data_IF_120186245312
#
_entry.id   IF_120186245312
#
_cell.length_a   1.000
_cell.length_b   1.000
_cell.length_c   1.000
_cell.angle_alpha   90.00
_cell.angle_beta   90.00
_cell.angle_gamma   90.00
#
_symmetry.space_group_name_H-M   'P 1'
#
loop_
_entity.id
_entity.type
_entity.pdbx_description
1 polymer ?
#
# COMPACT_ATOMS: atom_id res chain seq x y z
N UNK A 1 9.39 -2.80 -15.60
CA UNK A 1 8.47 -3.25 -14.49
C UNK A 1 7.19 -3.27 -14.41
N UNK A 2 6.75 -4.26 -14.50
CA UNK A 2 4.80 -3.94 -14.43
C UNK A 2 3.93 -3.89 -13.52
N UNK A 3 4.47 -3.45 -12.37
CA UNK A 3 4.01 -3.00 -11.27
C UNK A 3 5.04 -1.60 -10.43
N UNK A 4 4.15 -0.85 -10.59
CA UNK A 4 4.37 0.74 -10.08
C UNK A 4 3.48 0.96 -9.47
N UNK A 5 4.04 1.83 -7.64
CA UNK A 5 2.92 2.46 -7.17
C UNK A 5 3.21 3.93 -6.55
N UNK A 6 2.57 4.75 -6.83
CA UNK A 6 3.16 6.05 -6.23
C UNK A 6 2.09 6.91 -5.57
N UNK A 7 2.04 6.84 -3.87
CA UNK A 7 1.31 7.75 -3.38
C UNK A 7 2.17 8.79 -2.86
N UNK A 8 1.25 9.80 -2.92
CA UNK A 8 2.09 11.16 -2.12
C UNK A 8 0.64 11.65 -1.40
N UNK A 9 1.34 12.62 -0.49
CA UNK A 9 0.59 13.24 0.47
C UNK A 9 0.26 14.81 -0.52
N UNK A 10 -0.94 14.94 -0.82
CA UNK A 10 -1.66 16.54 -1.75
C UNK A 10 -2.02 17.51 -1.22
N UNK A 11 -2.49 17.25 -0.48
CA UNK A 11 -3.11 18.07 0.87
C UNK A 11 -2.91 18.34 2.32
N UNK A 12 -3.41 18.92 3.18
CA UNK A 12 -3.36 18.79 4.50
C UNK A 12 -4.03 17.42 5.04
N UNK A 13 -3.10 16.79 6.08
CA UNK A 13 -3.63 15.44 5.49
C UNK A 13 -4.22 15.76 7.31
N UNK A 14 -5.44 15.15 7.47
CA UNK A 14 -6.52 15.21 9.01
C UNK A 14 -6.40 14.22 9.19
N UNK A 15 -5.37 12.98 9.31
CA UNK A 15 -5.42 11.57 9.80
C UNK A 15 -6.00 11.47 11.33
N UNK A 16 -6.89 11.11 11.82
CA UNK A 16 -7.37 10.45 12.84
C UNK A 16 -6.63 9.02 13.13
N UNK A 17 -5.42 9.21 13.65
CA UNK A 17 -4.53 7.64 14.07
C UNK A 17 -4.77 7.01 15.05
N UNK A 18 -5.88 6.95 15.92
CA UNK A 18 -6.65 6.19 16.85
C UNK A 18 -8.23 5.51 15.84
N UNK A 19 -8.63 6.14 14.84
CA UNK A 19 -9.35 5.44 14.08
C UNK A 19 -8.87 4.47 13.43
N UNK A 20 -7.88 4.93 12.70
CA UNK A 20 -6.51 4.18 12.11
C UNK A 20 -6.36 2.67 12.11
N UNK A 21 -6.17 2.91 13.83
CA UNK A 21 -4.92 1.59 14.62
C UNK A 21 -6.51 0.88 14.56
N UNK A 22 -7.78 0.85 14.23
CA UNK A 22 -8.92 0.17 14.73
C UNK A 22 -9.43 -0.57 13.34
N UNK A 23 -8.72 -0.25 12.27
CA UNK A 23 -7.87 -0.64 10.74
C UNK A 23 -6.93 -2.18 11.15
N UNK A 24 -7.16 -3.16 10.64
CA UNK A 24 -6.31 -4.11 10.34
C UNK A 24 -4.87 -4.29 10.25
N UNK A 25 -4.08 -4.36 10.79
CA UNK A 25 -2.73 -3.56 9.93
C UNK A 25 -2.14 -3.83 8.92
N UNK A 26 -2.89 -5.07 8.38
CA UNK A 26 -2.12 -5.97 7.00
C UNK A 26 -3.42 -6.08 5.95
N UNK A 27 -4.37 -5.03 6.18
CA UNK A 27 -5.51 -4.98 5.05
C UNK A 27 -5.54 -4.61 3.69
N UNK A 28 -5.98 -5.85 3.29
CA UNK A 28 -6.19 -5.86 1.91
C UNK A 28 -7.04 -4.38 0.68
N UNK A 29 -5.83 -3.35 0.83
CA UNK A 29 -7.10 -2.38 0.16
C UNK A 29 -7.36 -2.30 -1.16
N UNK A 30 -6.57 -3.37 -2.38
CA UNK A 30 -7.09 -3.30 -3.60
C UNK A 30 -6.77 -4.97 -3.90
N UNK A 31 -7.04 -5.48 -5.02
CA UNK A 31 -6.94 -6.68 -5.82
C UNK A 31 -7.76 -6.84 -6.84
N UNK A 32 -6.70 -6.96 -7.83
CA UNK A 32 -6.83 -7.19 -9.10
C UNK A 32 -6.45 -8.33 -9.75
N UNK A 33 -7.31 -8.98 -10.45
CA UNK A 33 -7.04 -10.22 -11.27
C UNK A 33 -6.79 -10.06 -12.63
N UNK A 34 -5.59 -10.63 -13.24
CA UNK A 34 -4.98 -9.84 -14.48
C UNK A 34 -4.57 -10.90 -15.69
N UNK A 35 -5.18 -12.40 -15.28
CA UNK A 35 -5.29 -13.35 -16.27
C UNK A 35 -5.58 -14.65 -15.43
N UNK A 36 -6.34 -15.49 -16.54
CA UNK A 36 -6.84 -16.56 -16.41
C UNK A 36 -6.08 -17.24 -15.33
N UNK A 37 -4.56 -17.43 -15.47
CA UNK A 37 -3.64 -18.67 -14.94
C UNK A 37 -2.81 -17.68 -13.83
N UNK A 38 -3.65 -17.58 -12.53
CA UNK A 38 -3.59 -17.15 -11.50
C UNK A 38 -2.17 -16.14 -11.55
N UNK A 39 -2.64 -14.54 -12.02
CA UNK A 39 -1.89 -13.57 -11.77
C UNK A 39 -2.66 -12.51 -10.39
N UNK A 40 -2.37 -12.67 -9.66
CA UNK A 40 -3.58 -11.68 -9.11
C UNK A 40 -2.38 -10.56 -8.08
N UNK A 41 -2.34 -9.35 -8.48
CA UNK A 41 -2.20 -8.14 -8.24
C UNK A 41 -2.99 -7.85 -6.88
N UNK A 42 -2.18 -7.93 -5.69
CA UNK A 42 -3.00 -7.35 -4.48
C UNK A 42 -1.60 -5.93 -3.73
N UNK A 43 -2.64 -5.36 -3.18
CA UNK A 43 -2.30 -4.22 -2.60
C UNK A 43 -2.79 -4.38 -0.82
N UNK A 44 -1.75 -4.44 -0.32
CA UNK A 44 -1.93 -3.84 1.28
C UNK A 44 -1.64 -2.80 1.95
N UNK A 45 -1.92 -2.39 2.68
CA UNK A 45 -2.24 -0.72 3.30
C UNK A 45 -1.11 -1.84 4.79
N UNK A 46 -0.20 -0.80 5.28
CA UNK A 46 0.23 -1.15 6.48
C UNK A 46 0.74 0.30 7.06
N UNK A 47 0.41 0.12 8.33
CA UNK A 47 0.27 1.48 9.43
C UNK A 47 1.17 1.63 9.93
N UNK A 48 2.37 2.19 10.13
CA UNK A 48 3.52 2.47 10.70
C UNK A 48 2.91 3.86 11.85
N UNK A 49 2.71 3.66 12.99
CA UNK A 49 2.15 4.41 14.18
C UNK A 49 3.30 5.60 14.43
N UNK A 50 4.27 4.80 14.72
CA UNK A 50 5.67 5.24 15.34
C UNK A 50 6.15 6.70 14.44
N UNK A 51 5.71 6.63 13.51
CA UNK A 51 6.21 7.43 12.41
C UNK A 51 5.15 7.80 11.71
N UNK A 52 4.08 7.69 12.03
CA UNK A 52 3.02 8.09 11.34
C UNK A 52 2.85 8.45 9.48
N UNK A 53 2.76 7.21 9.58
CA UNK A 53 3.26 6.54 8.18
C UNK A 53 2.73 5.46 7.63
N UNK A 54 1.76 5.38 6.29
CA UNK A 54 1.28 4.77 6.06
C UNK A 54 2.39 4.05 4.73
N UNK A 55 1.78 2.78 4.60
CA UNK A 55 2.72 1.96 3.62
C UNK A 55 1.71 1.34 2.71
N UNK A 56 2.11 1.70 1.61
CA UNK A 56 0.97 0.59 0.34
C UNK A 56 2.12 -0.22 -0.39
N UNK A 57 2.25 -1.65 0.10
CA UNK A 57 2.75 -2.84 -0.93
C UNK A 57 2.07 -3.28 -1.44
N UNK A 58 2.52 -3.21 -2.77
CA UNK A 58 2.17 -3.91 -4.17
C UNK A 58 2.60 -6.09 -4.34
N UNK A 59 1.89 -6.40 -4.18
CA UNK A 59 2.81 -7.64 -4.52
C UNK A 59 1.86 -8.53 -5.60
N UNK A 60 2.72 -9.10 -6.24
CA UNK A 60 1.91 -10.45 -7.01
C UNK A 60 2.19 -11.96 -6.47
N UNK A 61 1.55 -12.46 -6.20
CA UNK A 61 1.22 -14.40 -6.25
C UNK A 61 1.51 -14.90 -7.58
N UNK A 62 2.59 -15.16 -7.94
CA UNK A 62 2.85 -16.12 -8.61
C UNK A 62 3.10 -17.27 -8.32
N UNK A 63 2.52 -18.61 -9.29
CA UNK A 63 2.33 -19.55 -8.46
C UNK A 63 3.82 -20.66 -9.74
N UNK A 64 3.86 -19.57 -10.72
CA UNK A 64 5.14 -20.57 -11.51
C UNK A 64 6.27 -19.60 -11.50
N UNK A 65 7.17 -20.12 -11.43
CA UNK A 65 8.78 -19.72 -11.19
C UNK A 65 8.90 -18.18 -12.10
N UNK A 66 8.85 -16.84 -11.66
CA UNK A 66 9.12 -15.54 -12.23
C UNK A 66 8.97 -14.61 -10.83
N UNK A 67 10.08 -13.90 -10.92
CA UNK A 67 10.48 -12.68 -10.21
C UNK A 67 9.52 -11.83 -9.64
N UNK A 68 8.86 -12.17 -8.62
CA UNK A 68 7.82 -11.34 -7.92
C UNK A 68 8.11 -9.90 -8.26
N UNK A 69 6.87 -8.80 -8.65
CA UNK A 69 6.99 -7.90 -9.18
C UNK A 69 6.17 -6.85 -8.05
N UNK A 70 7.32 -6.48 -7.10
CA UNK A 70 6.88 -5.80 -5.76
C UNK A 70 7.40 -4.02 -5.87
N UNK A 71 5.93 -3.28 -5.06
CA UNK A 71 6.62 -2.21 -5.62
C UNK A 71 5.63 -1.52 -4.16
N UNK A 72 6.31 -0.95 -3.52
CA UNK A 72 6.14 0.25 -2.08
C UNK A 72 6.07 1.45 -2.75
N UNK A 73 4.87 2.27 -1.39
CA UNK A 73 5.15 3.51 -1.39
C UNK A 73 4.71 3.63 0.12
N UNK A 74 5.41 4.53 0.28
CA UNK A 74 5.28 5.28 2.16
C UNK A 74 4.60 6.71 1.99
N UNK A 75 3.54 7.15 2.74
CA UNK A 75 3.36 8.25 2.83
C UNK A 75 3.25 8.14 4.38
N UNK A 76 3.84 9.62 4.41
CA UNK A 76 3.81 10.04 6.01
C UNK A 76 3.32 10.87 6.22
N UNK A 77 2.76 11.34 7.36
CA UNK A 77 2.06 12.64 7.49
C UNK A 77 2.86 13.88 7.59
N UNK A 78 2.92 14.56 6.86
CA UNK A 78 4.18 15.53 7.37
C UNK A 78 2.85 16.97 7.17
N UNK A 79 3.58 17.88 8.35
CA UNK A 79 2.75 19.33 8.40
C UNK A 79 2.57 20.07 6.85
N UNK A 80 1.92 20.44 6.27
CA UNK A 80 1.74 20.69 5.37
C UNK A 80 2.26 22.34 5.36
N UNK A 81 3.17 22.87 4.46
CA UNK A 81 3.39 23.80 3.94
C UNK A 81 2.30 24.38 3.47
N UNK A 82 1.38 26.12 3.97
CA UNK A 82 0.71 26.79 3.44
C UNK A 82 1.30 27.36 2.33
#
# INVERSE_FOLDING_TARGET
SDSSLACRQTSEMTVDWDLLAKIPEDTNVFSQKTNPWFKTMNVRRLLDREEKTIIYLVFSEHLIDGSPKNAISAVTAMPWPK
#
